data_IF_342419872218
#
_entry.id   IF_342419872218
#
_cell.length_a   1.000
_cell.length_b   1.000
_cell.length_c   1.000
_cell.angle_alpha   90.00
_cell.angle_beta   90.00
_cell.angle_gamma   90.00
#
_symmetry.space_group_name_H-M   'P 1'
#
loop_
_entity.id
_entity.type
_entity.pdbx_description
1 polymer ?
#
# COMPACT_ATOMS: atom_id res chain seq x y z
N UNK A 1 27.55 66.07 -4.67
CA UNK A 1 26.65 65.77 -4.29
C UNK A 1 25.83 65.04 -5.04
N UNK A 2 24.48 63.91 -4.39
CA UNK A 2 24.08 63.37 -4.88
C UNK A 2 24.70 61.93 -5.71
N UNK A 3 24.89 60.84 -4.70
CA UNK A 3 24.25 59.34 -5.02
C UNK A 3 22.68 58.88 -4.77
N UNK A 4 22.47 58.66 -5.72
CA UNK A 4 20.82 58.08 -5.24
C UNK A 4 21.17 56.09 -5.15
N UNK A 5 20.77 55.68 -4.24
CA UNK A 5 21.08 54.69 -3.97
C UNK A 5 20.08 53.58 -4.79
N UNK A 6 20.46 52.83 -5.37
CA UNK A 6 19.62 51.49 -5.84
C UNK A 6 18.60 50.69 -5.12
N UNK A 7 17.72 50.94 -4.58
CA UNK A 7 16.57 50.33 -3.60
C UNK A 7 15.90 49.57 -4.95
N UNK A 8 16.63 48.32 -5.11
CA UNK A 8 16.12 46.99 -6.10
C UNK A 8 16.14 45.94 -5.63
N UNK A 9 16.93 45.57 -4.43
CA UNK A 9 17.49 44.26 -4.59
C UNK A 9 16.13 43.47 -3.51
N UNK A 10 15.42 44.35 -2.37
CA UNK A 10 14.75 43.74 -0.99
C UNK A 10 13.44 42.96 -1.34
N UNK A 11 13.16 43.69 -2.50
CA UNK A 11 11.56 42.89 -2.87
C UNK A 11 11.55 41.85 -3.69
N UNK A 12 12.60 40.88 -4.54
CA UNK A 12 12.77 40.28 -5.22
C UNK A 12 12.85 39.10 -4.48
N UNK A 13 13.29 39.44 -3.27
CA UNK A 13 14.12 37.82 -2.09
C UNK A 13 12.35 37.23 -1.33
N UNK A 14 11.31 38.16 -1.46
CA UNK A 14 10.58 37.46 -0.89
C UNK A 14 9.81 36.91 -1.07
N UNK A 15 9.29 37.08 -2.21
CA UNK A 15 8.33 35.90 -3.02
C UNK A 15 9.04 34.51 -3.18
N UNK A 16 10.16 34.28 -3.59
CA UNK A 16 11.10 33.22 -3.52
C UNK A 16 10.48 32.31 -2.33
N UNK A 17 9.91 32.66 -0.91
CA UNK A 17 9.89 31.86 0.34
C UNK A 17 8.39 31.20 0.27
N UNK A 18 7.49 31.17 -0.41
CA UNK A 18 6.39 30.89 -0.36
C UNK A 18 6.18 29.69 -1.35
N UNK A 19 6.86 29.27 -1.49
CA UNK A 19 6.95 28.58 -2.42
C UNK A 19 6.83 27.01 -1.82
N UNK A 20 7.01 26.61 -0.98
CA UNK A 20 8.04 25.35 -0.91
C UNK A 20 6.72 24.53 0.35
N UNK A 21 5.61 25.08 0.20
CA UNK A 21 4.46 24.10 1.05
C UNK A 21 4.10 22.77 0.10
N UNK A 22 4.80 22.15 -0.53
CA UNK A 22 4.21 21.14 -1.52
C UNK A 22 4.22 19.87 -0.35
N UNK A 23 3.12 19.84 0.55
CA UNK A 23 2.46 19.20 1.27
C UNK A 23 1.31 17.89 1.02
N UNK A 24 1.51 17.51 -0.35
CA UNK A 24 0.64 16.63 -0.82
C UNK A 24 0.27 15.31 0.07
N UNK A 25 -0.32 15.41 0.96
CA UNK A 25 -0.40 14.55 1.90
C UNK A 25 -2.13 15.10 2.11
N UNK A 26 -3.22 14.31 1.45
CA UNK A 26 -4.20 14.96 0.77
C UNK A 26 -4.96 14.31 2.21
N UNK A 27 -5.93 15.72 2.73
CA UNK A 27 -6.69 15.26 3.59
C UNK A 27 -8.21 14.81 2.65
N UNK A 28 -8.42 12.66 3.29
CA UNK A 28 -8.59 11.96 2.55
C UNK A 28 -8.58 11.21 1.84
N UNK A 29 -7.26 11.14 1.50
CA UNK A 29 -6.61 9.61 1.19
C UNK A 29 -6.63 8.56 2.56
N UNK A 30 -6.90 7.03 1.79
CA UNK A 30 -6.59 5.78 2.43
C UNK A 30 -5.50 5.60 2.93
N UNK A 31 -5.39 5.97 4.47
CA UNK A 31 -4.22 5.73 5.12
C UNK A 31 -3.75 4.71 5.28
N UNK A 32 -2.32 4.33 5.20
CA UNK A 32 -1.31 2.86 5.39
C UNK A 32 -0.99 2.65 5.99
N UNK A 33 -1.28 1.64 7.40
CA UNK A 33 -0.47 1.04 8.27
C UNK A 33 0.42 -0.31 8.09
N UNK A 34 1.01 -0.84 9.24
CA UNK A 34 1.56 -2.04 9.11
C UNK A 34 2.20 -2.60 10.21
N UNK A 35 1.94 -3.69 10.37
CA UNK A 35 3.05 -4.65 11.43
C UNK A 35 3.57 -6.04 11.16
N UNK A 36 4.48 -6.20 11.78
CA UNK A 36 5.53 -7.47 11.88
C UNK A 36 5.45 -8.22 12.98
N UNK A 37 6.20 -9.59 12.27
CA UNK A 37 6.55 -10.26 13.96
C UNK A 37 7.82 -9.78 13.52
N UNK A 38 9.00 -9.51 14.92
CA UNK A 38 10.43 -9.28 14.55
C UNK A 38 11.38 -10.44 14.87
N UNK A 39 11.00 -11.75 15.40
CA UNK A 39 11.24 -13.07 15.45
C UNK A 39 11.28 -13.66 13.87
N UNK A 40 10.74 -13.57 13.00
CA UNK A 40 10.40 -14.00 11.76
C UNK A 40 11.69 -13.88 10.59
N UNK A 41 12.14 -14.37 10.25
CA UNK A 41 13.18 -14.06 9.25
C UNK A 41 12.80 -14.35 7.83
N UNK A 42 12.42 -12.72 7.82
CA UNK A 42 11.87 -12.95 6.23
C UNK A 42 13.21 -12.57 4.92
N UNK A 43 15.01 -12.37 5.44
CA UNK A 43 15.74 -12.95 4.29
C UNK A 43 15.18 -13.78 3.63
N UNK A 44 14.96 -15.24 4.36
CA UNK A 44 15.09 -16.94 3.65
C UNK A 44 14.07 -16.86 3.13
N UNK A 45 12.89 -16.23 3.39
CA UNK A 45 11.49 -16.54 2.85
C UNK A 45 10.92 -16.03 1.70
N UNK A 46 11.30 -16.77 0.53
CA UNK A 46 11.15 -16.34 -0.85
C UNK A 46 10.49 -16.30 -2.02
N UNK A 47 9.57 -17.69 -1.39
CA UNK A 47 8.48 -17.70 -1.86
C UNK A 47 7.19 -17.91 -1.14
N UNK A 48 6.29 -17.33 -2.18
CA UNK A 48 4.87 -17.53 -1.41
C UNK A 48 3.77 -18.10 -2.42
N UNK A 49 2.72 -18.21 -1.46
CA UNK A 49 1.36 -18.49 -1.99
C UNK A 49 0.18 -17.82 -1.70
N UNK A 50 -1.05 -17.68 -2.44
CA UNK A 50 -2.02 -17.49 -2.25
C UNK A 50 -2.78 -18.12 -1.21
N UNK A 51 -3.43 -18.25 -0.13
CA UNK A 51 -4.42 -19.05 0.63
C UNK A 51 -5.28 -19.26 -0.39
N UNK A 52 -6.04 -20.47 -0.13
CA UNK A 52 -7.11 -21.22 -0.46
C UNK A 52 -8.65 -19.99 -0.93
N UNK A 53 -9.17 -19.48 -1.85
CA UNK A 53 -10.42 -18.49 -1.42
C UNK A 53 -11.49 -19.46 -0.88
N UNK A 54 -11.77 -18.99 0.30
CA UNK A 54 -13.30 -19.70 0.61
C UNK A 54 -14.38 -18.85 0.32
N UNK A 55 -15.34 -19.57 -0.54
CA UNK A 55 -15.99 -18.89 -1.56
C UNK A 55 -17.07 -18.35 -0.46
N UNK A 56 -17.63 -17.22 -0.27
CA UNK A 56 -18.76 -16.72 0.11
C UNK A 56 -19.64 -15.56 -0.52
N UNK A 57 -20.72 -15.57 -0.61
CA UNK A 57 -21.53 -14.40 -1.11
C UNK A 57 -21.39 -12.70 -1.37
N UNK A 58 -20.94 -12.58 -0.22
CA UNK A 58 -20.51 -11.33 -0.22
C UNK A 58 -19.38 -10.83 -0.70
N UNK A 59 -18.11 -11.46 -1.32
CA UNK A 59 -17.06 -11.11 -1.85
C UNK A 59 -17.31 -10.98 -3.29
N UNK A 60 -16.39 -10.10 -3.51
CA UNK A 60 -16.53 -9.07 -4.81
C UNK A 60 -15.81 -10.08 -5.45
N UNK A 61 -15.58 -11.25 -6.53
CA UNK A 61 -14.25 -11.76 -7.06
C UNK A 61 -13.44 -10.70 -8.28
N UNK A 62 -13.96 -9.68 -8.71
CA UNK A 62 -13.45 -8.83 -9.22
C UNK A 62 -12.64 -7.80 -8.69
N UNK A 63 -13.03 -7.87 -7.18
CA UNK A 63 -11.87 -6.63 -6.46
C UNK A 63 -10.52 -7.65 -5.87
N UNK A 64 -11.15 -9.37 -5.47
CA UNK A 64 -10.04 -10.40 -5.01
C UNK A 64 -9.21 -10.38 -6.64
N UNK A 65 -9.90 -10.58 -7.45
CA UNK A 65 -8.26 -10.92 -8.01
C UNK A 65 -7.63 -9.60 -8.73
N UNK A 66 -8.28 -8.47 -8.72
CA UNK A 66 -7.38 -6.78 -9.17
C UNK A 66 -6.24 -6.91 -7.75
N UNK A 67 -6.58 -7.10 -6.62
CA UNK A 67 -6.03 -7.00 -5.52
C UNK A 67 -4.65 -8.12 -5.63
N UNK A 68 -5.08 -9.28 -6.11
CA UNK A 68 -4.20 -10.46 -6.32
C UNK A 68 -3.08 -9.83 -7.22
N UNK A 69 -3.36 -9.43 -8.24
CA UNK A 69 -2.45 -9.11 -10.00
C UNK A 69 -1.72 -7.70 -9.17
N UNK A 70 -2.64 -7.14 -8.65
CA UNK A 70 -1.24 -6.08 -8.26
C UNK A 70 -0.37 -6.41 -7.19
N UNK A 71 -0.80 -7.00 -6.21
CA UNK A 71 0.01 -7.65 -4.73
C UNK A 71 0.62 -8.43 -5.19
N UNK A 72 0.75 -9.42 -6.68
CA UNK A 72 2.23 -9.99 -6.84
C UNK A 72 2.93 -9.81 -8.13
N UNK A 73 2.62 -8.63 -8.67
CA UNK A 73 3.30 -7.54 -9.21
C UNK A 73 4.85 -6.91 -8.23
N UNK A 74 4.02 -6.53 -6.90
CA UNK A 74 4.68 -5.47 -5.97
C UNK A 74 5.72 -6.92 -5.70
N UNK A 75 5.20 -8.00 -4.75
CA UNK A 75 5.91 -8.77 -4.02
C UNK A 75 6.79 -9.42 -5.51
N UNK A 76 6.81 -10.01 -6.66
CA UNK A 76 7.94 -10.25 -7.48
C UNK A 76 8.72 -9.52 -7.66
N UNK A 77 8.31 -7.78 -8.09
CA UNK A 77 8.99 -6.47 -7.99
C UNK A 77 10.42 -6.57 -6.68
N UNK A 78 9.70 -7.40 -5.78
CA UNK A 78 10.78 -7.22 -4.35
C UNK A 78 11.27 -8.93 -4.46
N UNK A 79 10.89 -9.41 -5.32
CA UNK A 79 12.44 -10.66 -5.21
C UNK A 79 11.61 -12.50 -4.91
N UNK A 80 10.69 -12.01 -5.02
CA UNK A 80 9.75 -13.06 -4.51
C UNK A 80 9.08 -13.99 -5.45
N UNK A 81 9.25 -15.42 -5.59
CA UNK A 81 8.84 -16.09 -6.68
C UNK A 81 6.85 -16.99 -5.98
N UNK A 82 5.94 -16.65 -6.68
CA UNK A 82 4.92 -17.87 -6.51
C UNK A 82 5.38 -18.57 -6.34
N UNK A 83 4.53 -19.82 -5.99
CA UNK A 83 4.61 -21.25 -5.70
C UNK A 83 3.40 -21.70 -5.29
N UNK A 84 2.71 -22.85 -6.01
CA UNK A 84 1.34 -23.12 -5.01
C UNK A 84 1.87 -23.78 -4.17
N UNK A 85 2.35 -24.53 -4.04
CA UNK A 85 2.72 -25.75 -3.07
C UNK A 85 3.31 -25.60 -1.11
N UNK A 86 4.61 -25.47 -1.69
CA UNK A 86 5.43 -25.61 -0.27
C UNK A 86 6.22 -23.74 -0.07
N UNK A 87 5.05 -23.12 -0.78
CA UNK A 87 5.77 -21.06 0.05
C UNK A 87 6.04 -21.23 1.19
N UNK A 88 7.34 -20.83 1.08
CA UNK A 88 7.67 -20.40 2.56
C UNK A 88 6.61 -19.23 3.41
N UNK A 89 5.71 -18.58 2.58
CA UNK A 89 5.08 -17.65 2.73
C UNK A 89 3.48 -17.51 2.08
N UNK A 90 2.19 -17.47 3.41
CA UNK A 90 1.04 -17.72 2.47
C UNK A 90 0.54 -16.21 2.63
N UNK A 91 0.06 -15.76 1.49
CA UNK A 91 -0.59 -14.57 1.35
C UNK A 91 -2.07 -14.26 1.68
N UNK A 92 -2.84 -13.95 2.31
CA UNK A 92 -4.19 -13.64 2.10
C UNK A 92 -4.87 -12.21 2.16
N UNK A 93 -6.08 -11.97 1.95
CA UNK A 93 -6.87 -10.52 2.15
C UNK A 93 -7.79 -10.73 2.92
N UNK A 94 -8.54 -9.38 3.37
CA UNK A 94 -9.85 -9.22 3.78
C UNK A 94 -9.81 -7.61 3.60
N UNK A 95 -11.34 -7.31 2.85
CA UNK A 95 -12.02 -6.14 2.65
C UNK A 95 -13.24 -6.10 3.68
N UNK A 96 -13.66 -4.55 3.72
CA UNK A 96 -14.90 -4.16 4.38
C UNK A 96 -15.54 -3.27 3.06
N UNK A 97 -16.16 -3.82 2.17
CA UNK A 97 -17.41 -3.33 1.25
C UNK A 97 -18.02 -1.87 1.43
N UNK A 98 -17.70 -1.03 1.18
CA UNK A 98 -18.82 -0.08 1.42
C UNK A 98 -20.31 -0.47 0.88
N UNK A 99 -21.57 -0.03 1.07
CA UNK A 99 -22.71 -0.26 0.27
C UNK A 99 -23.21 -0.26 -0.86
N UNK A 100 -22.55 1.20 -2.10
CA UNK A 100 -22.35 1.23 -2.85
C UNK A 100 -21.63 -0.07 -3.81
N UNK A 101 -20.93 -0.99 -3.48
CA UNK A 101 -20.03 -2.24 -4.62
C UNK A 101 -18.83 -1.86 -4.83
N UNK A 102 -18.36 -0.33 -4.77
CA UNK A 102 -17.34 0.50 -5.25
C UNK A 102 -16.20 0.57 -5.09
N UNK A 103 -16.72 0.91 -3.22
CA UNK A 103 -15.67 1.72 -2.09
C UNK A 103 -15.44 0.31 -1.22
N UNK A 104 -14.09 0.24 -0.82
CA UNK A 104 -13.46 -0.56 0.41
C UNK A 104 -13.43 0.55 1.75
N UNK A 105 -14.16 0.12 2.49
CA UNK A 105 -14.13 1.05 4.00
C UNK A 105 -12.52 0.62 4.53
N UNK A 106 -12.13 -0.63 4.38
CA UNK A 106 -10.82 -0.78 4.73
C UNK A 106 -10.15 -2.12 4.04
N UNK A 107 -8.97 -2.29 3.84
CA UNK A 107 -8.62 -3.50 2.74
C UNK A 107 -7.06 -3.93 3.71
N UNK A 108 -7.17 -4.92 4.04
CA UNK A 108 -5.73 -5.82 4.74
C UNK A 108 -5.21 -6.77 3.70
N UNK A 109 -4.15 -6.92 3.47
CA UNK A 109 -2.71 -8.16 3.13
C UNK A 109 -2.11 -8.66 4.52
N UNK A 110 -2.26 -9.94 4.53
CA UNK A 110 -2.01 -10.43 5.43
C UNK A 110 -0.96 -11.87 5.12
N UNK A 111 0.49 -11.96 5.85
CA UNK A 111 1.34 -12.88 5.61
C UNK A 111 1.32 -13.71 6.78
N UNK A 112 1.43 -15.11 6.37
CA UNK A 112 2.25 -16.24 7.39
C UNK A 112 3.16 -16.53 6.95
N UNK A 113 3.88 -17.34 8.25
CA UNK A 113 4.84 -18.26 7.91
C UNK A 113 4.08 -19.61 7.73
N UNK A 114 5.08 -20.65 6.75
CA UNK A 114 4.51 -21.57 6.36
C UNK A 114 4.28 -22.40 7.56
N UNK A 115 5.25 -22.39 8.05
CA UNK A 115 5.34 -23.08 9.74
C UNK A 115 4.53 -22.47 10.56
N UNK A 116 3.52 -23.33 11.41
CA UNK A 116 2.86 -23.00 12.45
C UNK A 116 2.07 -21.95 12.33
N UNK A 117 1.33 -21.43 10.96
CA UNK A 117 0.12 -20.73 10.66
C UNK A 117 0.96 -19.26 11.01
N UNK A 118 1.53 -18.92 11.96
CA UNK A 118 1.70 -17.66 12.62
C UNK A 118 1.35 -16.25 11.78
N UNK A 119 0.80 -15.42 12.39
CA UNK A 119 0.71 -14.10 11.35
C UNK A 119 1.75 -13.30 11.23
N UNK A 120 2.75 -13.03 10.83
CA UNK A 120 4.17 -12.91 10.56
C UNK A 120 4.25 -11.29 10.22
N UNK A 121 3.28 -10.85 9.54
CA UNK A 121 3.19 -9.44 8.81
C UNK A 121 1.77 -9.16 8.42
N UNK A 122 1.36 -7.81 8.74
CA UNK A 122 0.39 -7.84 8.02
C UNK A 122 0.32 -6.24 7.28
N UNK A 123 -0.51 -5.61 6.04
CA UNK A 123 -0.59 -4.22 5.98
C UNK A 123 -1.64 -3.64 5.85
N UNK A 124 -2.48 -2.91 6.60
CA UNK A 124 -3.53 -2.10 6.43
C UNK A 124 -4.23 -1.11 5.43
N UNK A 125 -4.53 -0.88 4.63
CA UNK A 125 -5.31 0.19 4.19
C UNK A 125 -6.78 0.75 4.75
N UNK A 126 -6.79 1.71 5.57
CA UNK A 126 -8.11 1.75 5.81
C UNK A 126 -8.48 3.72 5.36
N UNK A 127 -9.95 3.81 5.08
CA UNK A 127 -10.66 5.15 4.36
C UNK A 127 -11.55 4.50 3.12
N UNK A 128 -12.02 5.53 2.53
CA UNK A 128 -12.48 5.17 1.27
C UNK A 128 -11.63 4.83 0.21
N UNK A 129 -11.46 3.98 -0.11
CA UNK A 129 -10.40 3.30 -1.12
C UNK A 129 -11.48 2.74 -2.97
N UNK A 130 -11.27 3.25 -3.48
CA UNK A 130 -12.04 3.06 -4.99
C UNK A 130 -11.38 1.96 -5.45
N UNK A 131 -12.55 1.09 -5.92
CA UNK A 131 -11.96 -0.47 -7.02
C UNK A 131 -12.18 -0.77 -8.20
N UNK A 132 -13.05 0.60 -8.57
CA UNK A 132 -13.15 0.93 -10.04
C UNK A 132 -11.87 1.28 -10.58
N UNK A 133 -11.77 0.64 -12.09
CA UNK A 133 -10.86 0.83 -12.64
C UNK A 133 -10.14 2.15 -13.47
N UNK A 134 -11.09 2.89 -13.33
CA UNK A 134 -10.87 4.35 -13.90
C UNK A 134 -10.27 4.99 -12.78
N UNK A 135 -10.85 5.03 -11.04
CA UNK A 135 -10.38 5.65 -9.90
C UNK A 135 -8.71 5.54 -9.91
N UNK A 136 -8.20 4.13 -10.47
CA UNK A 136 -6.25 4.38 -10.14
C UNK A 136 -6.49 4.04 -8.75
N UNK A 137 -6.67 4.07 -8.05
CA UNK A 137 -6.35 3.88 -6.17
C UNK A 137 -6.00 3.20 -5.85
N UNK A 138 -6.90 1.86 -5.77
CA UNK A 138 -6.71 0.50 -5.58
C UNK A 138 -4.57 0.02 -6.06
N UNK A 139 -4.59 0.25 -7.06
CA UNK A 139 -2.75 -0.04 -7.44
C UNK A 139 -1.96 1.21 -6.23
N UNK A 140 -2.26 2.29 -6.09
CA UNK A 140 -1.55 3.20 -5.01
C UNK A 140 -1.94 2.26 -3.61
N UNK A 141 -2.73 1.98 -2.94
CA UNK A 141 -3.03 1.20 -2.31
C UNK A 141 -2.32 0.27 -1.93
N UNK A 142 -2.43 -0.61 -2.45
CA UNK A 142 -1.74 -2.21 -3.03
C UNK A 142 -0.02 -2.03 -2.52
N UNK A 143 0.26 -0.74 -3.25
CA UNK A 143 1.52 -0.52 -3.70
C UNK A 143 2.15 0.04 -1.78
N UNK A 144 1.34 0.94 -1.54
CA UNK A 144 1.82 1.92 -0.28
C UNK A 144 1.77 0.38 0.72
N UNK A 145 0.67 -0.11 0.91
CA UNK A 145 0.56 -1.41 1.84
C UNK A 145 1.84 -2.54 1.96
N UNK A 146 2.16 -2.81 0.53
CA UNK A 146 3.22 -3.72 0.82
C UNK A 146 4.64 -2.51 0.67
N UNK A 147 4.73 -1.23 0.63
CA UNK A 147 6.06 -0.65 0.48
C UNK A 147 7.16 -1.00 1.73
N UNK A 148 6.25 -1.37 3.25
CA UNK A 148 7.44 -2.22 4.32
C UNK A 148 7.54 -3.67 4.04
N UNK A 149 7.14 -4.18 3.11
CA UNK A 149 7.42 -5.48 2.96
C UNK A 149 8.81 -5.85 1.88
N UNK A 150 9.45 -7.02 2.08
CA UNK A 150 9.32 -7.72 3.73
C UNK A 150 10.14 -6.58 4.54
N UNK A 151 9.53 -6.58 6.09
CA UNK A 151 10.73 -5.68 7.10
C UNK A 151 11.80 -6.46 6.73
N UNK A 152 12.80 -4.84 6.98
CA UNK A 152 14.44 -4.95 7.11
C UNK A 152 14.77 -5.62 8.23
#
# INVERSE_FOLDING_TARGET
MRTILRSSAALTAIILIFLTVAGCAGIGSPTTTYSYDPLFSFPGSKTYRWADAKPTSWRDPLVEANVRFLADRELQAKGLTPQLDKAALVVWMSYESSPNGYELRALSLNVTGAEGNALVWRGLAAGAIRTDAAAGELPKVVAGMLASFPPK
#
